data_IF_142531718816
#
_entry.id   IF_142531718816
#
_cell.length_a   1.000
_cell.length_b   1.000
_cell.length_c   1.000
_cell.angle_alpha   90.00
_cell.angle_beta   90.00
_cell.angle_gamma   90.00
#
_symmetry.space_group_name_H-M   'P 1'
#
loop_
_entity.id
_entity.type
_entity.pdbx_description
1 polymer ?
#
# COMPACT_ATOMS: atom_id res chain seq x y z
N UNK A 1 -12.44 17.73 -8.73
CA UNK A 1 -13.09 16.58 -7.31
C UNK A 1 -12.08 16.59 -6.20
N UNK A 2 -11.67 16.66 -5.04
CA UNK A 2 -10.46 16.65 -4.21
C UNK A 2 -10.07 14.89 -4.26
N UNK A 3 -9.50 14.83 -4.66
CA UNK A 3 -8.88 13.02 -4.80
C UNK A 3 -8.71 12.39 -3.51
N UNK A 4 -9.26 11.40 -3.73
CA UNK A 4 -9.52 10.67 -2.32
C UNK A 4 -8.23 10.40 -1.49
N UNK A 5 -8.47 10.34 -0.31
CA UNK A 5 -7.73 10.28 0.39
C UNK A 5 -8.33 9.03 1.43
N UNK A 6 -7.92 7.77 1.69
CA UNK A 6 -8.19 7.08 2.79
C UNK A 6 -7.86 7.33 4.03
N UNK A 7 -6.38 6.76 3.66
CA UNK A 7 -5.42 6.94 5.18
C UNK A 7 -4.95 8.43 4.93
N UNK A 8 -5.04 8.90 6.21
CA UNK A 8 -4.45 10.26 6.33
C UNK A 8 -3.38 10.33 7.21
N UNK A 9 -3.30 8.99 7.64
CA UNK A 9 -2.19 9.31 8.84
C UNK A 9 -1.52 8.07 9.11
N UNK A 10 -0.57 7.28 9.53
CA UNK A 10 0.02 6.25 9.85
C UNK A 10 0.75 6.53 11.16
N UNK A 11 0.57 5.56 11.86
CA UNK A 11 1.94 5.64 12.89
C UNK A 11 2.24 4.20 13.20
N UNK A 12 3.17 3.93 13.06
CA UNK A 12 3.81 2.69 13.53
C UNK A 12 4.71 2.39 15.24
N UNK A 13 4.90 1.65 15.85
CA UNK A 13 5.68 1.04 16.99
C UNK A 13 6.29 0.31 16.79
N UNK A 14 7.45 0.04 17.27
CA UNK A 14 8.14 -1.49 16.73
C UNK A 14 8.12 -2.43 16.24
N UNK A 15 7.53 -1.76 14.57
CA UNK A 15 7.63 -2.77 13.71
C UNK A 15 8.89 -3.20 13.18
N UNK A 16 9.23 -4.48 12.92
CA UNK A 16 10.45 -5.01 12.06
C UNK A 16 11.65 -3.82 12.21
N UNK A 17 11.97 -3.08 11.57
CA UNK A 17 13.31 -2.30 11.44
C UNK A 17 12.62 -0.85 12.13
N UNK A 18 11.17 -0.35 12.13
CA UNK A 18 10.90 0.73 12.42
C UNK A 18 10.19 0.94 13.99
N UNK A 19 11.63 1.49 14.58
CA UNK A 19 10.97 1.74 16.08
C UNK A 19 9.90 2.79 16.23
N UNK A 20 9.94 3.69 15.75
CA UNK A 20 8.96 4.73 16.07
C UNK A 20 8.45 5.39 14.50
N UNK A 21 7.26 5.50 13.96
CA UNK A 21 7.03 6.31 12.61
C UNK A 21 5.28 7.13 12.93
N UNK A 22 5.74 8.39 12.31
CA UNK A 22 4.20 9.06 12.41
C UNK A 22 4.48 9.99 11.16
N UNK A 23 3.56 9.58 10.12
CA UNK A 23 3.46 10.35 9.04
C UNK A 23 1.98 10.39 8.38
N UNK A 24 2.08 11.52 8.14
CA UNK A 24 0.56 12.44 7.18
C UNK A 24 0.75 11.63 5.31
N UNK A 25 -0.24 10.72 4.65
CA UNK A 25 -0.39 10.50 3.67
C UNK A 25 -1.09 11.37 3.12
N UNK A 26 -0.73 11.38 1.44
CA UNK A 26 -1.47 12.75 0.33
C UNK A 26 -2.03 11.38 -0.97
N UNK A 27 -2.81 11.69 -2.08
CA UNK A 27 -3.31 10.97 -2.35
C UNK A 27 -2.49 9.98 -3.18
N UNK A 28 -0.97 10.70 -3.90
CA UNK A 28 -0.33 10.06 -4.16
C UNK A 28 1.05 10.10 -3.37
N UNK A 29 1.37 9.03 -2.61
CA UNK A 29 2.38 9.39 -1.85
C UNK A 29 3.85 8.37 -2.50
N UNK A 30 5.07 8.93 -2.07
CA UNK A 30 6.46 8.27 -2.78
C UNK A 30 7.31 8.13 -1.20
N UNK A 31 7.32 6.97 -0.89
CA UNK A 31 8.58 6.61 0.16
C UNK A 31 9.81 6.22 -0.29
N UNK A 32 11.08 7.44 -0.22
CA UNK A 32 11.90 7.53 -1.04
C UNK A 32 12.97 6.97 -0.32
N UNK A 33 14.01 6.42 -0.80
CA UNK A 33 15.27 5.60 -0.20
C UNK A 33 16.26 5.00 -0.77
N UNK A 34 17.29 4.41 -0.09
CA UNK A 34 18.01 3.84 -0.71
C UNK A 34 17.62 1.90 -0.34
N UNK A 35 18.11 1.00 -0.95
CA UNK A 35 17.84 -0.19 -0.42
C UNK A 35 18.24 -0.55 0.76
N UNK A 36 17.41 -1.35 1.08
CA UNK A 36 17.45 -2.04 2.88
C UNK A 36 17.03 -0.65 3.89
N UNK A 37 16.44 0.63 3.40
CA UNK A 37 16.25 1.93 4.39
C UNK A 37 14.81 1.38 5.20
N UNK A 38 14.35 0.22 4.49
CA UNK A 38 13.11 -0.18 5.65
C UNK A 38 11.67 0.33 5.02
N UNK A 39 11.82 1.08 3.67
CA UNK A 39 10.26 1.38 3.27
C UNK A 39 9.12 0.11 2.85
N UNK A 40 10.09 -1.24 2.37
CA UNK A 40 9.13 -2.20 2.16
C UNK A 40 8.49 -2.37 3.70
N UNK A 41 8.44 -2.49 4.46
CA UNK A 41 8.33 -2.68 5.96
C UNK A 41 7.30 -1.87 6.22
N UNK A 42 7.67 -0.20 6.02
CA UNK A 42 5.97 0.33 6.82
C UNK A 42 4.56 0.00 4.87
N UNK A 43 4.84 -0.42 3.92
CA UNK A 43 3.97 -1.40 3.30
C UNK A 43 3.27 -2.72 4.02
N UNK A 44 4.18 -3.39 4.52
CA UNK A 44 3.94 -4.51 4.98
C UNK A 44 3.43 -4.75 6.20
N UNK A 45 3.43 -3.31 7.13
CA UNK A 45 2.53 -2.66 8.54
C UNK A 45 1.21 -2.70 7.96
N UNK A 46 1.24 -1.88 6.72
CA UNK A 46 -0.19 -1.98 6.40
C UNK A 46 -1.20 -2.64 5.82
N UNK A 47 -0.43 -3.83 5.04
CA UNK A 47 -0.88 -5.32 4.66
C UNK A 47 -0.64 -6.37 5.52
N UNK A 48 0.04 -6.20 6.87
CA UNK A 48 -0.33 -6.76 8.22
C UNK A 48 -1.99 -6.67 8.57
N UNK A 49 -2.22 -5.48 8.89
CA UNK A 49 -3.25 -5.08 9.01
C UNK A 49 -4.69 -5.88 8.30
N UNK A 50 -4.40 -5.85 6.61
CA UNK A 50 -5.34 -6.18 5.83
C UNK A 50 -5.38 -7.74 5.92
N UNK A 51 -4.48 -8.24 5.81
CA UNK A 51 -4.28 -9.89 6.17
C UNK A 51 -4.70 -10.20 7.50
N UNK A 52 -4.32 -9.42 8.96
CA UNK A 52 -5.18 -10.04 9.74
C UNK A 52 -6.41 -9.93 9.73
N UNK A 53 -7.15 -8.67 9.46
CA UNK A 53 -8.86 -8.23 8.86
C UNK A 53 -9.81 -9.05 7.96
N UNK A 54 -8.56 -9.66 7.10
CA UNK A 54 -9.43 -10.80 5.88
C UNK A 54 -9.51 -12.01 6.30
N UNK A 55 -8.30 -12.36 6.83
CA UNK A 55 -8.13 -13.49 6.99
C UNK A 55 -7.66 -14.09 9.17
N UNK A 56 -6.89 -13.82 9.62
CA UNK A 56 -6.71 -14.13 11.38
C UNK A 56 -5.00 -13.51 11.06
N UNK A 57 -5.49 -12.66 12.46
CA UNK A 57 -4.20 -12.48 13.00
C UNK A 57 -2.61 -13.46 13.36
N UNK A 58 -3.61 -14.59 13.47
CA UNK A 58 -2.71 -15.44 13.71
C UNK A 58 -1.84 -16.08 12.38
N UNK A 59 -2.40 -16.40 11.47
CA UNK A 59 -2.65 -16.87 9.70
C UNK A 59 -1.33 -15.25 9.17
N UNK A 60 -1.49 -13.98 9.61
CA UNK A 60 -0.81 -12.85 9.32
C UNK A 60 0.22 -12.47 10.14
N UNK A 61 0.73 -13.33 11.15
CA UNK A 61 2.20 -13.36 11.90
C UNK A 61 2.43 -14.23 11.67
N UNK A 62 1.75 -15.55 11.22
CA UNK A 62 2.79 -16.81 10.89
C UNK A 62 3.31 -16.40 9.51
N UNK A 63 2.20 -16.50 8.67
CA UNK A 63 3.15 -15.54 6.90
C UNK A 63 4.17 -14.92 6.94
N UNK A 64 4.75 -14.21 8.32
CA UNK A 64 5.88 -13.00 8.24
C UNK A 64 6.75 -13.88 9.29
N UNK A 65 6.94 -15.17 9.73
CA UNK A 65 7.85 -15.60 10.65
C UNK A 65 7.42 -16.05 12.19
N UNK A 66 6.08 -15.32 12.48
CA UNK A 66 5.77 -15.44 13.91
C UNK A 66 5.81 -13.64 14.14
N UNK A 67 5.39 -13.31 15.40
CA UNK A 67 5.94 -11.90 16.50
C UNK A 67 7.30 -11.51 16.23
N UNK A 68 7.94 -13.02 16.20
CA UNK A 68 9.24 -12.47 16.91
C UNK A 68 10.01 -11.62 15.49
N UNK A 69 9.47 -12.10 14.31
CA UNK A 69 9.63 -11.25 13.23
C UNK A 69 9.33 -9.73 12.89
N UNK A 70 7.82 -9.43 13.15
CA UNK A 70 6.85 -8.63 13.11
C UNK A 70 7.35 -7.80 14.36
N UNK A 71 7.64 -8.04 15.53
CA UNK A 71 7.85 -7.19 16.72
C UNK A 71 9.53 -6.26 16.08
N UNK A 72 9.86 -5.31 16.22
CA UNK A 72 11.34 -4.77 16.47
C UNK A 72 12.40 -5.30 17.54
N UNK A 73 13.81 -6.12 16.60
CA UNK A 73 14.66 -6.53 17.50
C UNK A 73 15.43 -5.16 17.78
N UNK A 74 15.78 -5.30 19.04
CA UNK A 74 16.75 -4.26 19.61
C UNK A 74 17.53 -4.81 20.99
N UNK A 75 18.55 -3.75 21.45
CA UNK A 75 18.48 -3.93 23.14
C UNK A 75 17.71 -3.69 23.66
N UNK A 76 16.97 -2.83 23.37
CA UNK A 76 15.64 -2.60 24.81
C UNK A 76 14.24 -3.97 24.68
N UNK A 77 14.58 -4.99 23.39
CA UNK A 77 13.72 -6.31 23.51
C UNK A 77 12.47 -5.67 23.65
N UNK A 78 11.89 -4.79 22.77
CA UNK A 78 10.21 -4.87 23.11
C UNK A 78 9.09 -6.00 23.08
N UNK A 79 8.17 -6.19 23.64
CA UNK A 79 7.85 -7.19 23.90
C UNK A 79 6.51 -7.44 23.14
N UNK A 80 6.62 -5.84 22.33
CA UNK A 80 5.11 -5.73 22.03
C UNK A 80 5.31 -4.60 20.30
N UNK A 81 4.82 -4.90 19.56
CA UNK A 81 4.03 -3.73 18.35
C UNK A 81 2.92 -3.16 18.36
N UNK A 82 2.81 -1.91 18.03
CA UNK A 82 1.00 -1.47 17.19
C UNK A 82 1.54 -1.00 16.13
N UNK A 83 0.38 -0.08 15.73
CA UNK A 83 -0.26 0.03 14.33
C UNK A 83 -1.34 1.44 14.68
N UNK A 84 -1.56 2.51 14.44
CA UNK A 84 -2.19 3.17 14.38
C UNK A 84 -2.96 3.76 12.82
N UNK A 85 -3.76 3.88 12.21
CA UNK A 85 -4.11 3.83 11.22
C UNK A 85 -5.25 5.32 11.50
N UNK A 86 -5.18 6.37 10.74
CA UNK A 86 -6.44 7.69 10.82
C UNK A 86 -7.02 7.43 9.19
N UNK A 87 -8.18 7.63 9.22
CA UNK A 87 -8.66 7.43 7.83
C UNK A 87 -10.04 8.48 7.93
N UNK A 88 -10.14 8.92 6.51
CA UNK A 88 -11.27 9.30 6.16
C UNK A 88 -12.17 8.19 5.08
N UNK A 89 -13.30 7.80 5.78
CA UNK A 89 -14.72 7.07 4.98
C UNK A 89 -14.93 7.89 3.72
N UNK A 90 -15.44 7.47 2.66
CA UNK A 90 -15.93 7.82 2.00
C UNK A 90 -17.04 8.75 1.91
N UNK A 91 -18.02 8.63 2.91
CA UNK A 91 -18.97 9.75 3.34
C UNK A 91 -18.00 10.90 3.95
N UNK A 92 -16.87 11.22 4.23
CA UNK A 92 -16.13 11.99 4.75
C UNK A 92 -16.02 12.55 5.93
N UNK A 93 -16.70 11.05 6.94
CA UNK A 93 -15.92 11.09 8.50
C UNK A 93 -15.26 10.38 8.47
N UNK A 94 -13.63 11.38 9.20
CA UNK A 94 -12.87 10.92 10.05
C UNK A 94 -12.58 9.92 11.08
N UNK A 95 -12.04 9.01 10.70
CA UNK A 95 -11.72 8.23 12.17
C UNK A 95 -10.22 7.39 12.90
N UNK A 96 -10.16 6.73 13.17
CA UNK A 96 -8.90 5.81 13.49
C UNK A 96 -9.30 4.69 13.79
N UNK A 97 -8.37 3.76 13.54
CA UNK A 97 -8.61 2.09 14.30
C UNK A 97 -6.36 1.82 14.49
N UNK A 98 -6.99 1.48 15.88
CA UNK A 98 -5.51 1.23 16.46
C UNK A 98 -5.18 -0.01 17.20
N UNK A 99 -4.33 -0.67 17.39
CA UNK A 99 -3.90 -2.08 18.26
C UNK A 99 -2.57 -1.94 18.68
N UNK A 100 -2.47 -3.14 19.24
CA UNK A 100 -1.44 -3.47 20.26
C UNK A 100 -0.84 -4.76 19.95
N UNK A 101 -0.17 -5.10 19.75
CA UNK A 101 -0.05 -6.84 19.98
C UNK A 101 1.05 -7.45 20.67
N UNK A 102 1.08 -7.65 21.50
CA UNK A 102 2.34 -8.09 22.70
C UNK A 102 2.52 -9.67 22.88
N UNK A 103 3.71 -10.27 23.21
CA UNK A 103 4.46 -11.31 23.57
C UNK A 103 3.89 -11.97 25.09
N UNK A 104 3.26 -12.96 25.13
CA UNK A 104 2.91 -13.47 26.31
C UNK A 104 4.42 -14.51 26.95
N UNK A 105 4.64 -14.19 27.94
CA UNK A 105 5.85 -15.45 28.48
C UNK A 105 5.45 -16.36 28.31
N UNK A 106 4.40 -17.22 28.34
CA UNK A 106 3.82 -18.86 28.09
C UNK A 106 4.47 -18.98 26.48
N UNK A 107 5.07 -18.14 25.84
CA UNK A 107 4.91 -18.14 24.44
C UNK A 107 3.42 -17.39 23.73
N UNK A 108 3.28 -17.89 22.25
CA UNK A 108 2.39 -16.85 21.68
C UNK A 108 2.20 -15.63 21.83
N UNK A 109 0.83 -14.72 21.58
CA UNK A 109 0.48 -13.68 21.67
C UNK A 109 -0.47 -13.09 22.12
N UNK A 110 -0.91 -11.80 22.40
CA UNK A 110 -2.35 -11.45 22.86
C UNK A 110 -2.24 -9.84 22.20
N UNK A 111 -3.52 -9.36 21.95
CA UNK A 111 -4.04 -8.04 21.43
C UNK A 111 -4.18 -7.54 22.41
N UNK A 112 -3.21 -7.02 23.29
CA UNK A 112 -3.16 -6.24 24.37
C UNK A 112 -4.30 -4.79 24.18
N UNK A 113 -4.31 -4.22 23.73
CA UNK A 113 -5.30 -2.92 23.27
C UNK A 113 -5.79 -3.18 21.52
N UNK A 114 -7.39 -2.81 21.61
CA UNK A 114 -7.70 -2.02 20.13
C UNK A 114 -8.82 -0.97 20.63
N UNK A 115 -8.67 -0.71 18.80
CA UNK A 115 -9.98 0.59 19.62
C UNK A 115 -9.90 0.89 18.27
N UNK A 116 -11.21 1.86 17.56
CA UNK A 116 -11.70 2.10 16.72
C UNK A 116 -13.00 3.08 16.91
N UNK A 117 -12.59 4.19 16.42
CA UNK A 117 -13.56 5.76 16.57
C UNK A 117 -13.75 6.06 15.28
N UNK A 118 -15.17 6.33 14.71
CA UNK A 118 -15.28 6.83 13.25
C UNK A 118 -16.48 8.43 13.96
N UNK A 119 -16.31 9.64 13.21
CA UNK A 119 -16.47 10.58 13.51
C UNK A 119 -15.75 11.35 14.32
N UNK A 120 -14.58 11.40 14.18
CA UNK A 120 -13.62 12.38 14.95
C UNK A 120 -12.99 12.22 16.39
N UNK A 121 -13.37 11.00 16.90
CA UNK A 121 -12.80 10.58 18.32
C UNK A 121 -14.03 9.88 19.02
N UNK A 122 -13.41 9.52 19.99
CA UNK A 122 -14.33 8.78 21.15
C UNK A 122 -15.11 9.93 21.58
N UNK A 123 -16.88 9.07 21.28
CA UNK A 123 -17.63 9.52 22.22
C UNK A 123 -18.49 10.69 21.15
N UNK A 124 -18.04 10.94 19.62
CA UNK A 124 -18.48 12.01 18.72
C UNK A 124 -18.89 11.07 17.56
N UNK A 125 -18.72 9.73 17.60
CA UNK A 125 -19.75 8.48 16.82
C UNK A 125 -19.51 7.20 17.28
N UNK A 126 -19.58 6.77 16.19
CA UNK A 126 -19.01 5.04 16.94
C UNK A 126 -17.60 4.53 17.33
N UNK A 127 -17.96 4.03 18.29
CA UNK A 127 -16.34 3.97 19.07
C UNK A 127 -16.25 2.21 19.68
N UNK A 128 -15.11 1.46 19.66
CA UNK A 128 -15.04 0.64 20.90
C UNK A 128 -13.78 0.73 21.26
N UNK A 129 -13.46 0.24 22.30
CA UNK A 129 -12.16 0.33 23.03
C UNK A 129 -11.73 -1.38 23.84
N UNK A 130 -10.95 -2.11 23.43
CA UNK A 130 -10.96 -3.80 24.10
C UNK A 130 -9.31 -3.26 24.56
N UNK A 131 -9.54 -4.22 25.80
CA UNK A 131 -8.17 -4.18 26.54
C UNK A 131 -8.43 -5.70 27.04
N UNK A 132 -7.43 -6.49 26.56
CA UNK A 132 -6.84 -7.78 26.68
C UNK A 132 -7.84 -9.06 26.89
N UNK A 133 -8.85 -8.53 25.48
CA UNK A 133 -9.81 -9.31 25.00
C UNK A 133 -11.44 -8.99 25.87
N UNK A 134 -11.22 -7.29 26.83
CA UNK A 134 -12.40 -7.20 27.62
C UNK A 134 -12.92 -5.95 26.75
N UNK A 135 -14.14 -5.98 27.01
CA UNK A 135 -14.75 -4.61 25.89
C UNK A 135 -14.77 -3.40 27.13
N UNK A 136 -14.27 -2.39 27.43
CA UNK A 136 -14.10 -1.31 28.14
C UNK A 136 -15.01 -0.11 28.14
N UNK A 137 -15.47 -0.12 26.39
CA UNK A 137 -15.76 0.66 26.33
C UNK A 137 -17.09 0.68 24.70
N UNK A 138 -17.90 1.00 24.74
CA UNK A 138 -18.48 1.03 23.31
C UNK A 138 -19.57 2.11 22.87
N UNK A 139 -19.71 2.51 22.22
CA UNK A 139 -21.15 2.99 21.50
C UNK A 139 -22.45 2.46 21.58
N UNK A 140 -22.27 1.11 21.08
CA UNK A 140 -23.12 0.20 20.83
C UNK A 140 -23.28 -0.71 21.88
N UNK A 141 -24.91 -0.69 21.96
CA UNK A 141 -25.58 -0.67 23.36
C UNK A 141 -25.13 -2.80 24.16
N UNK A 142 -25.18 -3.63 22.28
CA UNK A 142 -24.73 -4.78 22.49
C UNK A 142 -23.40 -4.93 21.21
N UNK A 143 -22.23 -5.48 22.12
CA UNK A 143 -20.96 -5.74 21.32
C UNK A 143 -20.99 -7.10 21.50
N UNK A 144 -20.20 -7.77 20.04
CA UNK A 144 -20.36 -9.39 19.61
C UNK A 144 -18.57 -9.25 20.91
N UNK A 145 -18.76 -10.90 21.19
CA UNK A 145 -17.74 -11.66 21.70
C UNK A 145 -16.55 -11.08 21.47
N UNK A 146 -15.47 -11.03 22.12
CA UNK A 146 -13.86 -10.91 21.91
C UNK A 146 -12.86 -11.77 22.85
N UNK A 147 -11.78 -11.97 21.84
CA UNK A 147 -10.79 -13.06 22.41
C UNK A 147 -9.54 -12.37 22.36
N UNK A 148 -8.42 -12.59 22.79
CA UNK A 148 -7.22 -11.73 23.00
C UNK A 148 -6.01 -12.79 21.94
N UNK A 149 -6.59 -13.60 21.22
CA UNK A 149 -5.84 -13.69 19.79
C UNK A 149 -6.17 -13.35 18.23
N UNK A 150 -7.77 -12.76 18.54
CA UNK A 150 -7.77 -11.64 17.26
C UNK A 150 -8.18 -10.34 17.36
N UNK A 151 -7.82 -9.82 16.35
CA UNK A 151 -8.37 -8.25 16.15
C UNK A 151 -10.09 -8.38 16.40
N UNK A 152 -10.73 -7.50 17.26
CA UNK A 152 -12.13 -7.21 17.51
C UNK A 152 -13.13 -6.65 16.35
N UNK A 153 -12.43 -6.20 15.40
CA UNK A 153 -13.06 -5.32 14.57
C UNK A 153 -13.67 -5.87 13.29
N UNK A 154 -12.77 -7.48 13.71
CA UNK A 154 -13.84 -8.79 12.87
C UNK A 154 -14.85 -9.35 13.28
N UNK A 155 -15.07 -9.77 14.72
CA UNK A 155 -15.93 -9.34 14.92
C UNK A 155 -17.33 -8.51 14.84
N UNK A 156 -17.13 -7.27 15.09
CA UNK A 156 -17.93 -6.14 15.25
C UNK A 156 -17.98 -5.48 13.45
N UNK A 157 -17.42 -5.83 12.70
CA UNK A 157 -18.03 -5.92 11.19
C UNK A 157 -18.98 -6.27 10.86
N UNK A 158 -19.60 -6.93 11.87
CA UNK A 158 -21.06 -7.40 11.42
C UNK A 158 -22.04 -6.68 12.53
N UNK A 159 -21.71 -5.00 12.89
CA UNK A 159 -22.43 -4.11 13.12
C UNK A 159 -22.01 -2.98 12.12
N UNK A 160 -23.51 -2.37 11.55
CA UNK A 160 -23.50 -1.47 10.53
C UNK A 160 -22.99 -0.32 10.71
N UNK A 161 -22.16 0.25 11.99
CA UNK A 161 -21.34 1.27 12.73
C UNK A 161 -20.02 0.68 12.47
N UNK A 162 -19.30 -0.04 12.00
CA UNK A 162 -18.14 -0.59 11.81
C UNK A 162 -17.94 -1.10 10.54
N UNK A 163 -19.06 -1.74 9.94
CA UNK A 163 -18.62 -2.16 8.90
C UNK A 163 -17.91 -1.67 7.58
N UNK A 164 -18.20 -0.10 7.37
CA UNK A 164 -17.28 0.63 6.44
C UNK A 164 -16.02 0.76 6.87
N UNK A 165 -15.70 0.82 7.98
CA UNK A 165 -13.88 0.64 8.49
C UNK A 165 -13.06 -0.50 8.10
N UNK A 166 -14.10 -1.98 8.45
CA UNK A 166 -13.83 -3.23 8.01
C UNK A 166 -13.75 -3.37 6.67
N UNK A 167 -14.94 -3.25 5.86
CA UNK A 167 -14.63 -3.21 4.45
C UNK A 167 -13.57 -2.13 3.53
N UNK A 168 -13.53 -1.06 3.84
CA UNK A 168 -12.42 -0.42 3.57
C UNK A 168 -10.89 -0.75 3.70
N UNK A 169 -10.73 -1.05 4.87
CA UNK A 169 -8.87 -1.61 5.64
C UNK A 169 -8.83 -2.85 4.54
N UNK A 170 -9.87 -3.76 4.34
CA UNK A 170 -9.79 -5.21 4.19
C UNK A 170 -9.56 -5.00 2.11
N UNK A 171 -10.17 -3.81 1.70
CA UNK A 171 -9.91 -3.64 0.51
C UNK A 171 -8.70 -2.91 0.20
N UNK A 172 -7.79 -2.98 0.81
CA UNK A 172 -6.45 -1.93 0.88
C UNK A 172 -5.81 -3.15 -0.33
N UNK A 173 -5.05 -2.67 -1.16
CA UNK A 173 -4.63 -3.76 -2.24
C UNK A 173 -2.62 -3.05 -2.11
N UNK A 174 -2.02 -4.59 -2.19
CA UNK A 174 -0.44 -4.30 -2.19
C UNK A 174 0.40 -5.11 -3.38
N UNK A 175 1.07 -4.50 -3.71
CA UNK A 175 1.58 -5.26 -4.94
C UNK A 175 3.21 -5.27 -4.93
N UNK A 176 3.91 -6.16 -4.74
CA UNK A 176 5.25 -6.78 -5.21
C UNK A 176 5.26 -7.47 -6.59
N UNK A 177 4.90 -6.97 -7.99
CA UNK A 177 4.67 -7.73 -8.77
C UNK A 177 6.25 -8.69 -9.18
N UNK A 178 5.53 -9.88 -9.44
CA UNK A 178 6.30 -11.01 -9.91
C UNK A 178 6.68 -11.31 -11.98
N UNK A 179 7.21 -10.83 -12.34
CA UNK A 179 7.25 -11.01 -13.96
C UNK A 179 7.34 -12.59 -14.06
N UNK A 180 7.95 -13.27 -13.63
CA UNK A 180 8.18 -14.82 -13.62
C UNK A 180 6.75 -15.63 -13.30
N UNK A 181 6.16 -14.95 -12.64
CA UNK A 181 4.64 -15.45 -11.81
C UNK A 181 3.79 -15.01 -13.04
N UNK A 182 3.78 -13.90 -13.60
CA UNK A 182 2.98 -13.64 -14.62
C UNK A 182 2.89 -13.89 -15.71
N UNK A 183 4.42 -14.61 -16.36
CA UNK A 183 4.64 -15.00 -17.89
C UNK A 183 4.16 -16.60 -17.40
N UNK A 184 3.69 -17.23 -16.35
CA UNK A 184 3.57 -18.59 -16.46
C UNK A 184 1.79 -19.00 -16.90
N UNK A 185 1.33 -20.29 -17.02
CA UNK A 185 -0.42 -20.50 -16.79
C UNK A 185 -0.64 -20.29 -16.02
N UNK A 186 -1.82 -19.88 -15.64
CA UNK A 186 -2.36 -19.58 -14.49
C UNK A 186 -3.94 -20.39 -14.71
N UNK A 187 -4.13 -20.79 -13.49
CA UNK A 187 -5.28 -21.09 -13.17
C UNK A 187 -6.66 -20.32 -13.03
N UNK A 188 -7.56 -20.54 -13.70
CA UNK A 188 -8.55 -19.87 -13.85
C UNK A 188 -8.95 -19.18 -12.73
N UNK A 189 -9.41 -17.89 -12.31
CA UNK A 189 -10.24 -17.10 -10.71
C UNK A 189 -11.22 -16.39 -11.15
N UNK A 190 -11.94 -15.73 -10.48
CA UNK A 190 -12.77 -14.82 -10.76
C UNK A 190 -12.60 -13.33 -11.39
N UNK A 191 -10.89 -13.13 -11.12
CA UNK A 191 -10.38 -12.05 -11.65
C UNK A 191 -11.26 -10.75 -10.76
N UNK A 192 -11.36 -10.63 -10.00
CA UNK A 192 -12.10 -9.27 -9.01
C UNK A 192 -11.09 -8.38 -8.97
N UNK A 193 -10.27 -9.09 -7.78
CA UNK A 193 -8.60 -8.32 -7.83
C UNK A 193 -7.44 -8.88 -8.32
N UNK A 194 -6.80 -8.20 -8.70
CA UNK A 194 -4.90 -8.74 -8.52
C UNK A 194 -4.70 -9.13 -7.51
N UNK A 195 -3.89 -10.16 -7.60
CA UNK A 195 -3.07 -10.96 -6.44
C UNK A 195 -1.86 -10.02 -6.24
N UNK A 196 -1.37 -9.76 -5.32
CA UNK A 196 0.04 -9.03 -4.85
C UNK A 196 1.07 -9.47 -5.96
N UNK A 197 1.26 -10.63 -6.06
CA UNK A 197 2.45 -10.67 -7.14
C UNK A 197 2.14 -10.82 -8.52
N UNK A 198 1.11 -10.72 -8.37
CA UNK A 198 -0.01 -11.05 -10.24
C UNK A 198 0.00 -12.31 -11.03
N UNK A 199 -0.16 -13.05 -9.96
CA UNK A 199 -0.19 -14.54 -10.26
C UNK A 199 -1.57 -14.64 -10.99
N UNK A 200 -2.24 -13.91 -10.97
CA UNK A 200 -4.13 -14.09 -11.36
C UNK A 200 -4.41 -13.15 -12.44
N UNK A 201 -3.12 -12.44 -13.49
CA UNK A 201 -3.38 -11.15 -14.02
C UNK A 201 -4.00 -11.73 -15.00
N UNK A 202 -4.08 -12.54 -15.97
CA UNK A 202 -4.77 -13.22 -16.98
C UNK A 202 -6.61 -13.32 -16.82
N UNK A 203 -6.42 -13.67 -15.87
CA UNK A 203 -8.37 -13.79 -14.59
C UNK A 203 -9.05 -12.27 -14.87
N UNK A 204 -7.63 -11.38 -14.17
CA UNK A 204 -8.23 -9.74 -13.88
C UNK A 204 -8.34 -9.07 -14.95
N UNK A 205 -7.21 -9.32 -16.12
CA UNK A 205 -7.41 -8.72 -17.56
C UNK A 205 -9.05 -9.11 -18.20
N UNK A 206 -9.39 -10.39 -18.38
CA UNK A 206 -10.52 -10.79 -18.67
C UNK A 206 -11.47 -11.02 -18.24
N UNK A 207 -11.30 -10.57 -16.84
CA UNK A 207 -12.76 -9.68 -16.40
C UNK A 207 -12.72 -8.00 -16.56
N UNK A 208 -11.69 -7.48 -16.20
CA UNK A 208 -12.03 -5.60 -16.95
C UNK A 208 -12.69 -5.85 -18.71
N UNK A 209 -11.78 -6.64 -19.54
CA UNK A 209 -12.57 -6.47 -20.69
C UNK A 209 -14.35 -6.43 -20.85
N UNK A 210 -14.66 -7.48 -20.10
CA UNK A 210 -15.80 -7.61 -19.89
C UNK A 210 -17.03 -6.63 -18.86
N UNK A 211 -16.57 -6.22 -18.03
CA UNK A 211 -16.75 -5.19 -16.80
C UNK A 211 -16.72 -3.75 -16.82
N UNK A 212 -15.20 -3.68 -17.41
CA UNK A 212 -13.97 -1.86 -17.31
C UNK A 212 -13.32 -1.91 -18.76
N UNK A 213 -14.30 -1.69 -19.78
CA UNK A 213 -13.50 -1.80 -20.79
C UNK A 213 -12.84 0.01 -21.31
N UNK A 214 -13.31 0.50 -20.54
CA UNK A 214 -12.53 2.39 -19.90
C UNK A 214 -10.98 1.91 -19.63
N UNK A 215 -11.07 1.29 -18.45
CA UNK A 215 -9.95 0.37 -17.40
C UNK A 215 -8.95 0.31 -18.46
N UNK A 216 -9.04 -1.19 -19.46
CA UNK A 216 -8.78 -2.06 -20.24
C UNK A 216 -8.04 -0.84 -21.05
N UNK A 217 -8.89 0.45 -21.50
CA UNK A 217 -7.85 0.96 -22.69
C UNK A 217 -7.41 2.21 -22.16
N UNK A 218 -7.26 2.29 -20.96
CA UNK A 218 -6.35 2.95 -19.87
C UNK A 218 -5.14 2.63 -20.00
N UNK A 219 -5.39 1.40 -19.26
CA UNK A 219 -4.21 0.31 -19.30
C UNK A 219 -3.15 0.11 -20.75
N UNK A 220 -3.72 -0.16 -21.65
CA UNK A 220 -3.23 -0.83 -23.11
C UNK A 220 -2.48 1.12 -23.80
N UNK A 221 -3.12 1.92 -23.35
CA UNK A 221 -2.99 3.58 -23.42
C UNK A 221 -1.56 3.67 -23.19
N UNK A 222 -1.20 3.82 -21.81
CA UNK A 222 -0.03 3.37 -20.47
C UNK A 222 0.79 2.43 -21.14
N UNK A 223 0.59 0.93 -21.58
CA UNK A 223 1.37 -0.62 -21.87
C UNK A 223 2.02 0.41 -22.97
N UNK A 224 1.52 0.98 -23.97
CA UNK A 224 1.83 1.46 -25.57
C UNK A 224 2.97 2.35 -24.87
N UNK A 225 2.41 3.58 -23.68
CA UNK A 225 3.93 4.24 -23.97
C UNK A 225 5.35 3.77 -23.31
N UNK A 226 5.17 2.88 -22.58
CA UNK A 226 6.16 2.16 -21.72
C UNK A 226 6.38 0.83 -23.09
N UNK A 227 5.61 0.50 -23.94
CA UNK A 227 6.04 -0.89 -24.79
C UNK A 227 5.86 -0.09 -25.83
N UNK A 228 6.43 0.44 -26.29
CA UNK A 228 6.02 1.08 -28.27
C UNK A 228 5.21 0.13 -28.93
N UNK A 229 5.75 -1.18 -29.11
CA UNK A 229 5.72 -2.15 -29.70
C UNK A 229 4.35 -2.50 -29.56
N UNK A 230 4.13 -2.69 -28.32
CA UNK A 230 2.68 -3.35 -28.04
C UNK A 230 1.39 -2.38 -27.86
N UNK A 231 0.73 -3.16 -28.64
CA UNK A 231 -0.67 -2.21 -29.03
C UNK A 231 -1.86 -2.68 -27.94
N UNK A 232 -1.75 -4.18 -27.46
CA UNK A 232 -2.85 -5.22 -26.70
C UNK A 232 -2.46 -5.83 -26.06
N UNK A 233 -3.06 -6.16 -25.10
CA UNK A 233 -3.23 -7.36 -24.13
C UNK A 233 -4.54 -7.85 -24.50
N UNK A 234 -4.68 -9.17 -24.13
CA UNK A 234 -5.85 -9.93 -23.81
C UNK A 234 -5.80 -11.30 -23.13
N UNK A 235 -6.74 -11.58 -22.47
CA UNK A 235 -6.83 -12.87 -21.92
C UNK A 235 -6.72 -13.96 -22.85
N UNK A 236 -6.28 -15.35 -22.67
CA UNK A 236 -6.44 -16.57 -23.66
C UNK A 236 -6.53 -17.87 -23.18
N UNK A 237 -7.44 -18.14 -23.57
CA UNK A 237 -7.16 -19.58 -22.82
C UNK A 237 -6.50 -20.56 -23.02
N UNK A 238 -5.90 -21.36 -22.26
CA UNK A 238 -4.85 -22.87 -23.28
C UNK A 238 -4.99 -23.88 -22.10
N UNK A 239 -6.00 -24.53 -22.90
CA UNK A 239 -6.27 -26.01 -22.66
C UNK A 239 -7.58 -25.75 -20.87
N UNK A 240 -6.79 -25.97 -19.62
CA UNK A 240 -7.59 -26.23 -18.57
C UNK A 240 -6.98 -24.47 -17.92
N UNK A 241 -5.90 -23.91 -18.77
CA UNK A 241 -5.15 -23.20 -18.11
C UNK A 241 -5.67 -21.85 -18.74
N UNK A 242 -5.03 -20.47 -18.24
CA UNK A 242 -4.95 -18.89 -19.05
C UNK A 242 -3.81 -18.60 -19.08
N UNK A 243 -3.48 -17.54 -19.82
CA UNK A 243 -2.36 -16.83 -20.28
C UNK A 243 -2.95 -15.64 -20.70
N UNK A 244 -2.08 -14.61 -20.64
CA UNK A 244 -2.39 -12.62 -21.54
C UNK A 244 -1.57 -13.17 -23.08
N UNK A 245 -2.14 -13.14 -23.70
CA UNK A 245 -2.12 -12.63 -25.47
C UNK A 245 -1.50 -11.51 -26.02
N UNK A 246 -0.16 -10.71 -26.57
CA UNK A 246 -0.52 -9.64 -26.56
C UNK A 246 -0.25 -9.50 -27.98
N UNK A 247 -0.10 -7.91 -28.62
CA UNK A 247 -0.38 -8.08 -30.24
C UNK A 247 0.99 -6.84 -29.81
N UNK A 248 1.65 -7.53 -30.60
CA UNK A 248 2.98 -6.85 -31.04
C UNK A 248 3.28 -6.34 -32.73
N UNK A 249 4.12 -5.14 -32.70
CA UNK A 249 4.26 -4.81 -34.52
C UNK A 249 5.49 -5.18 -34.26
N UNK A 250 5.61 -6.12 -35.90
CA UNK A 250 6.65 -6.55 -36.17
C UNK A 250 7.29 -5.95 -37.36
N UNK A 251 8.61 -5.66 -37.89
CA UNK A 251 9.20 -5.29 -38.77
C UNK A 251 9.00 -5.82 -40.37
N UNK A 252 8.42 -5.20 -40.99
CA UNK A 252 8.27 -6.03 -42.23
C UNK A 252 5.90 -6.80 -42.23
N UNK A 253 5.94 -6.61 -41.12
CA UNK A 253 4.41 -7.34 -40.91
C UNK A 253 3.37 -6.42 -41.59
N UNK A 254 2.09 -7.24 -41.97
CA UNK A 254 1.26 -5.65 -42.13
C UNK A 254 0.32 -6.12 -41.51
N UNK A 255 0.15 -6.73 -40.61
CA UNK A 255 -0.90 -6.87 -39.00
C UNK A 255 0.17 -7.08 -37.55
N UNK A 256 -0.19 -6.73 -36.46
CA UNK A 256 0.28 -6.81 -35.31
C UNK A 256 0.29 -8.47 -35.03
N UNK A 257 1.49 -9.22 -34.69
CA UNK A 257 1.79 -10.52 -34.26
C UNK A 257 1.18 -10.29 -33.00
N UNK A 258 0.92 -11.95 -32.55
CA UNK A 258 0.50 -12.51 -31.44
C UNK A 258 1.17 -13.38 -30.62
N UNK A 259 1.80 -12.79 -29.47
CA UNK A 259 2.81 -13.70 -28.30
C UNK A 259 2.37 -13.65 -26.91
N UNK A 260 2.50 -14.79 -26.38
CA UNK A 260 2.39 -15.43 -25.02
C UNK A 260 3.37 -14.44 -24.18
N UNK A 261 2.85 -14.22 -23.01
CA UNK A 261 3.58 -13.93 -21.96
C UNK A 261 5.15 -14.38 -21.40
N UNK A 262 4.87 -15.89 -22.20
CA UNK A 262 6.37 -16.62 -22.19
C UNK A 262 7.29 -15.66 -22.83
N UNK A 263 6.83 -15.23 -24.27
CA UNK A 263 7.88 -14.32 -25.17
C UNK A 263 8.20 -12.61 -24.69
N UNK A 264 7.15 -12.36 -23.61
CA UNK A 264 7.10 -10.88 -23.39
C UNK A 264 8.52 -10.66 -22.15
N UNK A 265 9.16 -9.33 -22.82
CA UNK A 265 10.58 -9.18 -21.31
C UNK A 265 9.44 -8.96 -19.96
N UNK A 266 10.87 -8.67 -19.33
CA UNK A 266 9.92 -9.05 -17.72
C UNK A 266 9.32 -7.34 -17.50
N UNK A 267 10.32 -6.37 -18.03
CA UNK A 267 9.75 -4.68 -17.53
C UNK A 267 8.27 -4.69 -18.21
N UNK A 268 8.19 -5.48 -19.78
CA UNK A 268 6.96 -5.28 -20.30
C UNK A 268 5.76 -5.62 -19.43
N UNK A 269 5.84 -6.93 -18.70
CA UNK A 269 5.18 -7.57 -17.86
C UNK A 269 4.61 -6.99 -16.57
N UNK A 270 6.14 -6.65 -16.22
CA UNK A 270 5.29 -5.98 -14.79
C UNK A 270 5.25 -4.60 -14.76
N UNK A 271 5.22 -3.66 -15.68
CA UNK A 271 4.61 -2.14 -16.47
C UNK A 271 2.68 -2.90 -16.52
N UNK A 272 2.73 -3.92 -17.26
CA UNK A 272 1.25 -4.64 -16.85
C UNK A 272 0.77 -4.79 -16.07
N UNK A 273 1.40 -5.50 -15.09
CA UNK A 273 0.97 -5.53 -13.25
C UNK A 273 0.62 -4.39 -12.83
N UNK A 274 1.91 -3.58 -13.33
CA UNK A 274 1.73 -1.79 -12.23
C UNK A 274 0.52 -1.28 -12.40
N UNK A 275 0.55 -0.99 -14.06
CA UNK A 275 -1.17 -0.38 -14.46
C UNK A 275 -2.42 -1.28 -14.24
N UNK A 276 -2.10 -2.77 -14.52
CA UNK A 276 -3.93 -3.55 -13.80
C UNK A 276 -3.57 -3.45 -12.11
N UNK A 277 -2.89 -2.96 -11.27
CA UNK A 277 -3.01 -2.83 -10.14
C UNK A 277 -3.45 -1.24 -9.68
N UNK A 278 -3.25 -0.68 -10.38
CA UNK A 278 -3.54 0.70 -10.84
C UNK A 278 -4.93 1.32 -11.24
N UNK A 279 -5.48 0.42 -11.88
CA UNK A 279 -6.85 0.80 -12.74
C UNK A 279 -7.45 -0.10 -12.58
N UNK A 280 -7.45 -1.62 -12.28
CA UNK A 280 -8.32 -2.69 -11.72
C UNK A 280 -9.79 -1.94 -10.96
N UNK A 281 -10.85 -2.96 -10.66
CA UNK A 281 -12.12 -2.24 -10.48
C UNK A 281 -13.17 -1.37 -10.98
N UNK A 282 -13.66 -1.67 -11.38
CA UNK A 282 -15.25 -0.85 -11.00
C UNK A 282 -15.66 -0.27 -9.45
N UNK A 283 -16.75 0.79 -9.77
CA UNK A 283 -16.94 1.65 -8.40
C UNK A 283 -17.41 0.85 -7.39
N UNK A 284 -18.18 -0.59 -7.06
CA UNK A 284 -18.25 -1.46 -6.47
C UNK A 284 -17.18 -2.51 -5.76
N UNK A 285 -16.06 -2.35 -6.66
CA UNK A 285 -14.79 -3.60 -6.26
C UNK A 285 -13.80 -2.19 -6.56
N UNK A 286 -13.40 -1.20 -6.53
CA UNK A 286 -11.92 -0.45 -6.77
C UNK A 286 -11.36 -0.85 -5.22
N UNK A 287 -9.77 -1.03 -5.14
CA UNK A 287 -9.17 -0.71 -3.82
C UNK A 287 -9.41 0.40 -3.56
N UNK A 288 -9.29 0.51 -1.97
CA UNK A 288 -9.12 1.47 -0.91
C UNK A 288 -7.95 2.34 -0.97
N UNK A 289 -7.09 1.84 -1.26
CA UNK A 289 -5.41 2.17 -1.47
C UNK A 289 -5.28 0.87 -2.25
N UNK A 290 -3.82 1.75 -3.02
CA UNK A 290 -2.69 0.62 -3.53
C UNK A 290 -1.40 0.82 -3.20
N UNK A 291 -0.93 -0.02 -2.61
CA UNK A 291 0.88 0.04 -2.40
C UNK A 291 1.64 -0.82 -3.29
N UNK A 292 2.28 -0.16 -3.70
CA UNK A 292 3.57 -1.02 -5.02
C UNK A 292 4.66 -0.49 -4.75
N UNK A 293 5.19 -1.77 -4.88
CA UNK A 293 6.64 -1.97 -4.96
C UNK A 293 7.55 -1.52 -5.33
N UNK A 294 8.39 -0.60 -5.97
CA UNK A 294 9.47 -0.51 -6.97
C UNK A 294 9.03 -0.70 -8.30
N UNK A 295 7.81 0.18 -8.45
CA UNK A 295 7.13 0.07 -9.83
C UNK A 295 7.60 -0.10 -11.45
N UNK A 296 9.10 1.01 -10.81
CA UNK A 296 10.27 1.55 -12.02
C UNK A 296 11.26 -0.24 -11.77
N UNK A 297 11.20 -0.98 -11.26
CA UNK A 297 11.66 -2.00 -11.47
C UNK A 297 11.55 -2.56 -12.66
N UNK A 298 12.54 -3.15 -13.66
CA UNK A 298 13.14 -3.52 -14.92
C UNK A 298 12.50 -2.65 -15.88
N UNK A 299 12.14 -1.36 -15.83
CA UNK A 299 11.57 -0.52 -16.35
C UNK A 299 12.48 0.16 -17.44
N UNK A 300 12.93 0.24 -18.39
CA UNK A 300 13.64 1.81 -18.58
C UNK A 300 13.61 3.06 -18.57
N UNK A 301 14.64 3.58 -18.64
CA UNK A 301 14.70 5.32 -17.76
C UNK A 301 13.65 6.16 -18.52
N UNK A 302 13.13 6.02 -19.84
CA UNK A 302 12.83 6.74 -21.00
C UNK A 302 10.74 6.30 -20.71
N UNK A 303 10.66 5.12 -19.79
CA UNK A 303 9.21 5.04 -19.59
C UNK A 303 8.76 4.97 -17.84
N UNK A 304 9.95 5.94 -17.44
CA UNK A 304 9.55 6.53 -15.84
C UNK A 304 8.38 7.45 -16.35
N UNK A 305 8.37 8.57 -17.15
CA UNK A 305 7.41 9.25 -17.32
C UNK A 305 6.25 8.77 -17.69
N UNK A 306 5.93 7.98 -18.52
CA UNK A 306 4.78 7.25 -18.37
C UNK A 306 4.17 6.70 -17.29
N UNK A 307 5.08 6.22 -16.46
CA UNK A 307 4.62 5.44 -14.83
C UNK A 307 4.13 6.43 -14.01
N UNK A 308 5.00 7.38 -14.13
CA UNK A 308 4.49 8.89 -13.56
C UNK A 308 2.99 9.18 -13.85
N UNK A 309 2.94 9.77 -15.02
CA UNK A 309 1.38 9.87 -15.44
C UNK A 309 0.52 9.06 -15.45
N UNK A 310 0.48 7.88 -15.48
CA UNK A 310 -0.31 6.50 -14.80
C UNK A 310 -0.48 6.62 -13.07
N UNK A 311 0.53 6.87 -12.49
CA UNK A 311 0.51 6.83 -10.89
C UNK A 311 -0.36 8.33 -10.40
N UNK A 312 -0.33 9.33 -10.94
CA UNK A 312 -0.96 10.49 -10.52
C UNK A 312 -2.53 10.73 -11.36
N UNK A 313 -2.63 9.91 -12.51
CA UNK A 313 -3.70 9.58 -12.76
C UNK A 313 -4.33 8.49 -12.30
N UNK A 314 -3.69 7.55 -11.81
CA UNK A 314 -4.75 6.62 -10.68
C UNK A 314 -4.51 7.08 -9.28
N UNK A 315 -4.36 8.04 -8.89
CA UNK A 315 -4.34 8.40 -7.64
C UNK A 315 -5.41 9.95 -7.86
N UNK A 316 -6.09 10.11 -8.92
CA UNK A 316 -7.63 11.00 -8.77
C UNK A 316 -8.20 10.01 -8.24
N UNK A 317 -8.32 8.90 -8.35
CA UNK A 317 -9.39 8.14 -7.97
C UNK A 317 -8.90 7.01 -6.85
N UNK A 318 -8.30 6.42 -6.56
CA UNK A 318 -7.72 5.76 -6.01
C UNK A 318 -6.16 6.35 -4.91
N UNK A 319 -6.51 6.42 -3.54
CA UNK A 319 -4.60 6.76 -3.25
C UNK A 319 -3.63 5.63 -2.96
N UNK A 320 -2.72 6.12 -3.60
CA UNK A 320 -1.46 5.29 -4.23
C UNK A 320 -0.66 5.49 -3.34
N UNK A 321 0.28 4.63 -2.82
CA UNK A 321 1.49 4.58 -2.31
C UNK A 321 2.73 3.94 -2.55
N UNK A 322 3.87 4.54 -3.44
CA UNK A 322 4.76 4.18 -4.22
C UNK A 322 6.21 3.74 -3.26
N UNK A 323 6.76 3.02 -2.88
CA UNK A 323 8.31 2.67 -2.90
C UNK A 323 9.06 2.63 -4.02
N UNK A 324 10.21 3.49 -3.83
CA UNK A 324 11.08 4.08 -5.08
C UNK A 324 12.28 3.88 -4.38
N UNK A 325 13.73 3.88 -5.41
CA UNK A 325 14.63 4.03 -5.02
C UNK A 325 15.64 4.64 -6.40
N UNK A 326 14.58 4.54 -7.53
CA UNK A 326 14.64 5.60 -8.64
C UNK A 326 14.93 7.37 -9.19
N UNK A 327 16.07 7.51 -8.88
CA UNK A 327 15.84 9.25 -9.51
C UNK A 327 14.91 9.42 -10.97
N UNK A 328 14.71 8.20 -11.70
CA UNK A 328 14.56 8.70 -13.10
C UNK A 328 12.49 8.71 -12.98
N UNK A 329 12.00 8.37 -11.69
CA UNK A 329 10.26 8.08 -10.96
C UNK A 329 10.22 9.66 -10.89
N UNK A 330 11.65 10.02 -10.30
CA UNK A 330 10.91 10.87 -8.97
C UNK A 330 11.69 12.28 -10.17
N UNK A 331 11.92 12.41 -11.35
CA UNK A 331 12.51 13.54 -11.72
C UNK A 331 11.46 13.77 -12.52
N UNK A 332 10.71 14.98 -11.96
CA UNK A 332 9.53 16.20 -12.20
C UNK A 332 9.36 16.57 -11.31
N UNK A 333 9.39 18.01 -11.85
CA UNK A 333 9.33 19.44 -10.59
C UNK A 333 7.74 19.43 -10.47
N UNK A 334 6.93 18.93 -11.00
CA UNK A 334 5.80 19.50 -10.36
C UNK A 334 5.29 18.15 -9.52
N UNK A 335 6.36 17.31 -9.15
CA UNK A 335 5.66 16.20 -7.84
C UNK A 335 5.85 17.02 -6.74
N UNK A 336 4.32 17.47 -6.13
CA UNK A 336 4.38 17.95 -4.61
C UNK A 336 5.25 17.69 -3.48
N UNK A 337 5.96 18.79 -3.14
CA UNK A 337 6.59 17.63 -1.65
C UNK A 337 5.99 17.08 -0.96
N UNK A 338 4.84 17.97 -0.69
CA UNK A 338 3.70 16.60 0.66
C UNK A 338 3.66 15.44 0.15
N UNK A 339 3.84 15.14 -0.92
CA UNK A 339 3.92 13.23 -1.61
C UNK A 339 5.32 12.71 -1.56
N UNK A 340 6.07 13.28 -1.12
CA UNK A 340 7.64 12.48 -0.95
C UNK A 340 7.64 12.63 0.93
N UNK A 341 8.42 11.26 1.10
CA UNK A 341 8.29 11.01 2.47
C UNK A 341 9.88 10.51 2.14
N UNK A 342 10.89 10.98 2.89
CA UNK A 342 12.21 10.27 3.14
C UNK A 342 12.75 9.46 4.01
N UNK A 343 13.34 8.22 3.55
CA UNK A 343 13.33 7.03 4.00
C UNK A 343 14.80 6.48 4.22
N UNK A 344 15.34 6.51 5.69
CA UNK A 344 16.71 6.20 5.80
C UNK A 344 16.44 5.26 7.06
N UNK A 345 17.92 4.37 6.77
CA UNK A 345 18.05 3.62 7.90
C UNK A 345 19.25 4.31 8.14
N UNK A 346 19.22 4.20 9.78
CA UNK A 346 20.50 4.61 10.75
C UNK A 346 20.79 3.77 11.84
N UNK A 347 22.12 2.36 11.47
CA UNK A 347 22.33 1.90 12.69
C UNK A 347 21.17 0.87 12.50
N UNK A 348 20.38 0.45 11.95
CA UNK A 348 19.52 -0.10 11.53
C UNK A 348 17.94 -0.11 12.05
N UNK A 349 17.86 1.25 12.55
CA UNK A 349 16.51 1.92 12.93
C UNK A 349 16.25 2.54 10.64
N UNK A 350 14.97 2.15 10.99
CA UNK A 350 13.79 2.71 9.63
C UNK A 350 13.66 3.54 10.67
N UNK A 351 13.89 4.83 9.85
CA UNK A 351 13.49 6.79 9.93
C UNK A 351 12.39 7.20 8.67
N UNK A 352 11.24 7.63 9.24
CA UNK A 352 10.57 7.69 7.86
C UNK A 352 9.98 9.48 8.43
N UNK A 353 10.08 10.60 7.42
CA UNK A 353 9.72 11.75 7.54
C UNK A 353 9.73 12.18 6.70
N UNK A 354 8.63 13.14 6.36
CA UNK A 354 8.96 14.30 5.48
C UNK A 354 10.13 14.87 5.18
N UNK A 355 10.53 15.40 3.91
CA UNK A 355 11.70 16.18 3.91
C UNK A 355 11.67 17.13 4.56
N UNK A 356 13.87 17.38 4.69
CA UNK A 356 14.08 18.45 5.63
C UNK A 356 13.75 19.65 4.60
N UNK A 357 13.78 20.94 5.54
CA UNK A 357 13.51 22.47 4.97
C UNK A 357 14.26 22.86 3.51
N UNK A 358 15.27 22.12 3.49
CA UNK A 358 16.19 22.61 2.83
C UNK A 358 15.95 22.44 1.23
N UNK A 359 15.66 20.88 1.16
CA UNK A 359 15.02 19.92 -0.05
C UNK A 359 13.36 20.60 -0.36
N UNK A 360 13.24 20.68 0.61
CA UNK A 360 11.19 21.16 0.19
C UNK A 360 11.51 22.57 -0.24
N UNK A 361 12.07 23.43 0.58
CA UNK A 361 12.55 24.38 -0.32
C UNK A 361 12.86 24.55 -1.65
N UNK A 362 14.23 23.89 -2.08
CA UNK A 362 14.44 23.57 -3.27
C UNK A 362 12.84 23.16 -4.33
N UNK A 363 12.59 21.96 -3.77
CA UNK A 363 11.61 21.93 -4.82
C UNK A 363 10.63 22.78 -5.16
N UNK A 364 10.18 23.58 -4.02
CA UNK A 364 9.05 24.09 -3.94
C UNK A 364 9.48 25.43 -5.21
N UNK A 365 10.77 25.74 -4.91
CA UNK A 365 11.18 26.61 -6.19
C UNK A 365 11.07 26.21 -6.86
N UNK A 366 11.24 25.22 -7.99
CA UNK A 366 11.57 24.10 -8.93
C UNK A 366 12.88 24.63 -9.17
N UNK A 367 13.71 24.24 -8.07
CA UNK A 367 15.40 24.73 -8.19
C UNK A 367 16.30 22.94 -8.47
N UNK A 368 15.06 22.00 -7.74
CA UNK A 368 15.31 20.40 -7.63
C UNK A 368 14.22 19.72 -8.13
N UNK A 369 14.48 18.59 -9.06
CA UNK A 369 13.45 17.46 -8.77
C UNK A 369 13.76 16.64 -7.60
N UNK A 370 12.81 16.04 -6.86
CA UNK A 370 12.74 15.02 -5.95
C UNK A 370 14.19 14.04 -6.03
N UNK A 371 14.36 13.54 -7.83
CA UNK A 371 15.07 12.71 -8.41
C UNK A 371 16.42 12.79 -8.35
N UNK A 372 16.69 14.53 -8.60
CA UNK A 372 18.36 15.10 -8.62
C UNK A 372 18.51 15.41 -7.47
N UNK A 373 17.68 15.80 -6.54
CA UNK A 373 17.80 15.44 -4.65
C UNK A 373 18.46 14.20 -4.17
N UNK A 374 17.93 13.18 -5.17
CA UNK A 374 18.00 11.91 -4.34
C UNK A 374 19.43 11.23 -5.23
N UNK A 375 19.57 11.47 -6.41
CA UNK A 375 21.24 11.63 -7.50
C UNK A 375 21.81 12.85 -6.31
N UNK A 376 21.92 13.03 -5.68
CA UNK A 376 22.54 14.02 -4.46
C UNK A 376 23.33 13.61 -3.38
N UNK A 377 22.56 12.47 -3.14
CA UNK A 377 21.94 12.00 -1.97
C UNK A 377 21.91 13.36 -0.60
N UNK A 378 20.85 13.81 -0.97
CA UNK A 378 20.50 15.02 -0.17
C UNK A 378 19.07 14.73 0.06
N UNK A 379 18.04 14.12 -0.45
CA UNK A 379 16.88 13.77 0.29
C UNK A 379 17.25 12.74 1.42
N UNK A 380 16.85 13.68 2.35
CA UNK A 380 16.96 13.46 3.97
C UNK A 380 16.05 13.71 4.49
N UNK A 381 14.97 12.68 5.31
CA UNK A 381 14.10 13.23 6.40
C UNK A 381 14.51 14.48 7.64
N UNK A 382 13.42 15.24 8.09
CA UNK A 382 13.53 15.91 8.49
C UNK A 382 13.62 16.23 10.14
N UNK A 383 14.76 16.38 10.52
CA UNK A 383 14.98 16.14 11.69
C UNK A 383 14.44 16.15 12.99
N UNK A 384 13.61 17.44 13.00
CA UNK A 384 12.28 18.08 13.74
C UNK A 384 11.24 17.34 13.84
N UNK A 385 11.26 16.61 12.95
CA UNK A 385 9.77 15.23 12.66
C UNK A 385 10.08 14.24 13.41
N UNK A 386 12.01 13.71 12.82
CA UNK A 386 12.13 12.64 13.62
C UNK A 386 12.21 12.78 15.04
N UNK A 387 12.54 13.56 15.78
CA UNK A 387 12.52 14.15 17.21
C UNK A 387 11.19 14.13 17.63
N UNK A 388 10.07 14.72 16.90
CA UNK A 388 8.72 14.53 17.67
C UNK A 388 8.36 12.91 17.66
N UNK A 389 8.69 12.34 16.54
CA UNK A 389 8.01 11.29 16.40
C UNK A 389 8.98 10.32 17.94
N UNK A 390 9.94 10.46 17.85
CA UNK A 390 10.77 9.98 19.05
C UNK A 390 10.01 10.17 20.43
N UNK A 391 9.96 11.89 20.62
CA UNK A 391 9.22 11.99 22.02
C UNK A 391 7.88 11.71 22.12
N UNK A 392 6.90 11.70 21.62
CA UNK A 392 5.19 11.16 20.84
C UNK A 392 5.72 9.49 21.31
N UNK A 393 6.44 8.90 21.73
CA UNK A 393 6.15 7.99 21.80
C UNK A 393 5.40 6.98 22.65
N UNK A 394 4.59 7.70 23.15
CA UNK A 394 3.14 6.90 23.76
C UNK A 394 1.55 7.02 23.23
N UNK A 395 1.65 7.39 22.10
CA UNK A 395 0.41 7.78 22.43
C UNK A 395 -0.45 6.69 20.53
N UNK A 396 -0.25 5.43 20.49
CA UNK A 396 -1.18 4.95 20.24
C UNK A 396 -2.62 5.05 20.28
N UNK A 397 -3.07 4.93 21.12
CA UNK A 397 -4.51 5.37 21.66
C UNK A 397 -5.12 7.19 22.45
N UNK A 398 -4.30 7.85 22.18
CA UNK A 398 -4.62 9.01 22.30
C UNK A 398 -5.53 10.09 21.30
N UNK A 399 -6.34 10.83 21.67
CA UNK A 399 -7.16 11.72 21.04
C UNK A 399 -6.10 12.04 19.87
N UNK A 400 -6.73 12.01 18.74
CA UNK A 400 -6.57 12.60 17.57
C UNK A 400 -5.92 14.38 17.53
N UNK A 401 -5.34 14.72 17.96
CA UNK A 401 -5.10 16.51 17.94
C UNK A 401 -5.37 16.66 16.46
N UNK A 402 -6.53 17.50 16.00
CA UNK A 402 -7.24 18.22 15.10
C UNK A 402 -6.20 19.17 13.93
#
# INVERSE_FOLDING_TARGET
MVAPIFLTRVVLRNYKSIAACDVRLSPLTYLVGPNGAGKSNFLDALHLVKDALSGSLDNALNERGGLSEVRRRSSGHPTHFGIRLEFRLDTGQPGHYAFNVGALPSGGYEVQTEECAIGGGIGKGPYFKIERGQLKNSSEATFPAVTTGRLALVSASGLTAFRPVFDALTAMGFYNLNPKLIRELQKPQDGRLLKSAGENIASVIGHLERTAPDAIAVIREYLHAVAPTVHGVKRQAVGPMESLMFQQDMAGAKHPWHFFAQNMSDGTLRALGVLTALFQGNQDHAPSLVGIEEPETALHPAASAALREALVRAAERTQVIVTSHSPDLLDDLEIEVDAVLAVISDEGVTKIAPLDEASRTAMKNHLFSAGELLRLQQLVPDAISLREQAQRQADLFGESME
#
